data_IF_088453712280
#
_entry.id   IF_088453712280
#
_cell.length_a   1.000
_cell.length_b   1.000
_cell.length_c   1.000
_cell.angle_alpha   90.00
_cell.angle_beta   90.00
_cell.angle_gamma   90.00
#
_symmetry.space_group_name_H-M   'P 1'
#
loop_
_entity.id
_entity.type
_entity.pdbx_description
1 polymer ?
2 non-polymer ?
3 non-polymer ?
4 water ?
#
# COMPACT_ATOMS: atom_id res chain seq x y z
N UNK A 14 -26.62 4.64 16.41
CA UNK A 14 -27.11 3.28 16.56
C UNK A 14 -28.03 3.15 17.78
N UNK A 15 -29.04 2.31 17.66
CA UNK A 15 -29.96 2.07 18.76
C UNK A 15 -29.29 1.23 19.85
N UNK A 16 -29.84 1.34 21.06
CA UNK A 16 -29.28 0.57 22.18
C UNK A 16 -29.43 -0.92 21.96
N UNK A 17 -30.57 -1.35 21.39
CA UNK A 17 -30.76 -2.77 21.12
C UNK A 17 -29.72 -3.29 20.13
N UNK A 18 -29.37 -2.48 19.14
CA UNK A 18 -28.35 -2.90 18.18
C UNK A 18 -26.97 -3.01 18.84
N UNK A 19 -26.62 -2.03 19.67
CA UNK A 19 -25.34 -2.08 20.38
C UNK A 19 -25.28 -3.30 21.29
N UNK A 20 -26.38 -3.60 21.99
CA UNK A 20 -26.41 -4.80 22.82
C UNK A 20 -26.27 -6.07 21.99
N UNK A 21 -26.83 -6.07 20.77
CA UNK A 21 -26.67 -7.23 19.90
C UNK A 21 -25.21 -7.40 19.46
N UNK A 22 -24.51 -6.31 19.19
CA UNK A 22 -23.08 -6.40 18.90
C UNK A 22 -22.33 -6.99 20.10
N UNK A 23 -22.64 -6.49 21.30
CA UNK A 23 -21.98 -6.97 22.51
C UNK A 23 -22.24 -8.45 22.75
N UNK A 24 -23.43 -8.94 22.36
CA UNK A 24 -23.73 -10.35 22.52
C UNK A 24 -22.84 -11.23 21.64
N UNK A 25 -22.33 -10.69 20.52
CA UNK A 25 -21.47 -11.46 19.64
C UNK A 25 -20.03 -11.46 20.15
N UNK A 26 -19.46 -10.28 20.38
CA UNK A 26 -18.02 -10.15 20.61
C UNK A 26 -17.65 -9.94 22.07
N UNK A 27 -18.62 -9.67 22.94
CA UNK A 27 -18.34 -9.34 24.33
C UNK A 27 -18.32 -7.86 24.56
N UNK A 28 -18.83 -7.42 25.71
CA UNK A 28 -18.86 -6.00 26.04
C UNK A 28 -17.52 -5.28 25.91
N UNK A 29 -16.39 -5.83 26.35
CA UNK A 29 -15.12 -5.11 26.21
C UNK A 29 -14.72 -4.86 24.76
N UNK A 30 -15.36 -5.50 23.79
CA UNK A 30 -14.95 -5.43 22.40
C UNK A 30 -15.91 -4.62 21.54
N UNK A 31 -16.80 -3.85 22.15
CA UNK A 31 -17.65 -2.88 21.47
C UNK A 31 -17.44 -1.53 22.13
N UNK A 32 -17.25 -0.48 21.33
CA UNK A 32 -17.14 0.86 21.90
C UNK A 32 -17.95 1.86 21.09
N UNK A 33 -18.76 2.64 21.78
CA UNK A 33 -19.44 3.79 21.20
C UNK A 33 -18.90 5.11 21.72
N UNK A 34 -17.76 5.08 22.41
CA UNK A 34 -17.19 6.29 22.96
C UNK A 34 -16.61 7.16 21.85
N UNK A 35 -16.83 8.48 21.97
CA UNK A 35 -16.45 9.41 20.90
C UNK A 35 -14.97 9.32 20.58
N UNK A 36 -14.11 9.32 21.61
CA UNK A 36 -12.68 9.33 21.36
C UNK A 36 -12.23 8.07 20.63
N UNK A 37 -12.80 6.91 21.00
CA UNK A 37 -12.42 5.66 20.36
C UNK A 37 -12.90 5.64 18.91
N UNK A 38 -14.11 6.13 18.66
CA UNK A 38 -14.62 6.21 17.30
C UNK A 38 -13.79 7.18 16.46
N UNK A 39 -13.39 8.32 17.04
CA UNK A 39 -12.60 9.28 16.27
C UNK A 39 -11.25 8.69 15.87
N UNK A 40 -10.64 7.91 16.76
CA UNK A 40 -9.38 7.25 16.46
C UNK A 40 -9.50 6.27 15.30
N UNK A 41 -10.71 5.77 15.03
CA UNK A 41 -10.96 4.83 13.96
C UNK A 41 -11.68 5.47 12.78
N UNK A 42 -11.74 6.80 12.72
CA UNK A 42 -12.43 7.51 11.67
C UNK A 42 -11.53 8.11 10.61
N UNK A 43 -10.23 7.82 10.67
CA UNK A 43 -9.28 8.39 9.72
C UNK A 43 -8.11 7.43 9.58
N UNK A 44 -7.34 7.64 8.52
CA UNK A 44 -6.09 6.91 8.34
C UNK A 44 -4.93 7.89 8.37
N UNK A 45 -3.88 7.63 7.61
CA UNK A 45 -2.70 8.49 7.63
C UNK A 45 -2.75 9.61 6.59
N UNK A 46 -3.86 9.75 5.88
CA UNK A 46 -3.97 10.80 4.88
C UNK A 46 -4.76 11.98 5.42
N UNK A 47 -4.88 13.03 4.60
CA UNK A 47 -5.57 14.25 5.01
C UNK A 47 -7.08 14.15 4.95
N UNK A 48 -7.65 13.06 4.43
CA UNK A 48 -9.10 12.93 4.35
C UNK A 48 -9.71 13.10 5.73
N UNK A 49 -10.75 13.93 5.80
CA UNK A 49 -11.21 14.39 7.12
C UNK A 49 -11.72 13.21 7.93
N UNK A 50 -11.49 13.27 9.23
CA UNK A 50 -11.95 12.20 10.09
C UNK A 50 -13.48 12.16 10.06
N UNK A 51 -14.02 10.98 9.78
CA UNK A 51 -15.46 10.73 9.84
C UNK A 51 -15.67 9.52 10.72
N UNK A 52 -16.03 9.74 11.99
CA UNK A 52 -16.04 8.66 12.97
C UNK A 52 -17.19 7.70 12.72
N UNK A 53 -16.91 6.40 12.80
CA UNK A 53 -17.98 5.41 12.80
C UNK A 53 -18.86 5.61 14.02
N UNK A 54 -20.04 5.00 13.98
CA UNK A 54 -20.94 5.03 15.12
C UNK A 54 -20.51 4.09 16.23
N UNK A 55 -19.75 3.06 15.91
CA UNK A 55 -19.23 2.14 16.91
C UNK A 55 -17.99 1.48 16.33
N UNK A 56 -17.13 1.00 17.21
CA UNK A 56 -15.97 0.19 16.84
C UNK A 56 -16.14 -1.17 17.52
N UNK A 57 -15.89 -2.24 16.78
CA UNK A 57 -16.07 -3.60 17.27
C UNK A 57 -14.81 -4.39 16.94
N UNK A 58 -14.36 -5.22 17.89
CA UNK A 58 -13.18 -6.07 17.73
C UNK A 58 -13.61 -7.53 17.81
N UNK A 59 -13.92 -8.17 16.68
CA UNK A 59 -14.23 -9.60 16.71
C UNK A 59 -13.01 -10.41 17.10
N UNK A 60 -13.24 -11.49 17.84
CA UNK A 60 -12.18 -12.34 18.37
C UNK A 60 -11.92 -13.59 17.53
N UNK A 61 -12.79 -13.91 16.59
CA UNK A 61 -12.62 -15.06 15.72
C UNK A 61 -13.50 -14.87 14.50
N UNK A 62 -13.37 -15.78 13.53
CA UNK A 62 -14.07 -15.63 12.26
C UNK A 62 -15.58 -15.77 12.44
N UNK A 63 -16.00 -16.68 13.33
CA UNK A 63 -17.44 -16.80 13.60
C UNK A 63 -18.01 -15.46 14.05
N UNK A 64 -17.28 -14.74 14.90
CA UNK A 64 -17.74 -13.43 15.34
C UNK A 64 -17.74 -12.41 14.22
N UNK A 65 -16.73 -12.45 13.33
CA UNK A 65 -16.77 -11.55 12.17
C UNK A 65 -18.02 -11.78 11.36
N UNK A 66 -18.32 -13.06 11.09
CA UNK A 66 -19.50 -13.41 10.32
C UNK A 66 -20.78 -12.91 10.98
N UNK A 67 -20.90 -13.08 12.29
CA UNK A 67 -22.11 -12.70 12.99
C UNK A 67 -22.25 -11.18 13.09
N UNK A 68 -21.13 -10.46 13.24
CA UNK A 68 -21.19 -9.00 13.21
C UNK A 68 -21.62 -8.51 11.84
N UNK A 69 -21.02 -9.07 10.78
CA UNK A 69 -21.38 -8.66 9.42
C UNK A 69 -22.86 -8.91 9.15
N UNK A 70 -23.35 -10.11 9.51
CA UNK A 70 -24.77 -10.42 9.31
C UNK A 70 -25.68 -9.46 10.05
N UNK A 71 -25.35 -9.16 11.30
CA UNK A 71 -26.15 -8.23 12.09
C UNK A 71 -26.22 -6.86 11.43
N UNK A 72 -25.05 -6.31 11.04
CA UNK A 72 -25.03 -5.00 10.40
C UNK A 72 -25.77 -5.03 9.08
N UNK A 73 -25.42 -6.00 8.23
CA UNK A 73 -25.97 -6.05 6.88
C UNK A 73 -27.50 -6.10 6.91
N UNK A 74 -28.04 -7.00 7.74
CA UNK A 74 -29.49 -7.17 7.74
C UNK A 74 -30.22 -6.01 8.40
N UNK A 75 -29.53 -5.21 9.21
CA UNK A 75 -30.13 -4.03 9.80
C UNK A 75 -29.84 -2.76 9.04
N UNK A 76 -29.20 -2.85 7.87
CA UNK A 76 -28.93 -1.66 7.09
C UNK A 76 -27.86 -0.76 7.66
N UNK A 77 -26.90 -1.32 8.40
CA UNK A 77 -25.84 -0.56 9.04
C UNK A 77 -24.55 -0.75 8.24
N UNK A 78 -23.91 0.32 7.77
CA UNK A 78 -22.65 0.14 7.03
C UNK A 78 -21.56 -0.51 7.86
N UNK A 79 -20.66 -1.20 7.16
CA UNK A 79 -19.54 -1.93 7.74
C UNK A 79 -18.26 -1.34 7.17
N UNK A 80 -17.31 -1.00 8.03
CA UNK A 80 -16.01 -0.48 7.61
C UNK A 80 -14.92 -1.38 8.17
N UNK A 81 -14.32 -2.23 7.35
CA UNK A 81 -13.19 -3.03 7.84
C UNK A 81 -12.01 -2.12 8.17
N UNK A 82 -11.30 -2.46 9.25
CA UNK A 82 -10.21 -1.63 9.73
C UNK A 82 -9.06 -2.55 10.10
N UNK A 83 -7.90 -2.32 9.50
CA UNK A 83 -6.72 -3.10 9.84
C UNK A 83 -5.86 -2.32 10.81
N UNK A 84 -4.76 -1.77 10.32
CA UNK A 84 -3.88 -0.91 11.08
C UNK A 84 -4.08 0.59 10.83
N UNK A 85 -5.01 0.96 9.96
CA UNK A 85 -5.29 2.37 9.74
C UNK A 85 -4.17 3.16 9.11
N UNK A 86 -3.28 2.51 8.36
CA UNK A 86 -2.15 3.19 7.74
C UNK A 86 -2.42 3.55 6.28
N UNK A 87 -3.63 3.32 5.78
CA UNK A 87 -3.93 3.69 4.41
C UNK A 87 -3.81 5.18 4.17
N UNK A 88 -3.76 5.56 2.91
CA UNK A 88 -3.59 6.97 2.56
C UNK A 88 -4.66 7.49 1.62
N UNK A 89 -5.78 6.76 1.48
CA UNK A 89 -6.87 7.25 0.65
C UNK A 89 -8.21 7.34 1.38
N UNK A 90 -8.22 7.34 2.70
CA UNK A 90 -9.46 7.50 3.42
C UNK A 90 -10.32 6.25 3.43
N UNK A 91 -9.73 5.09 3.19
CA UNK A 91 -10.51 3.87 3.12
C UNK A 91 -11.32 3.59 4.37
N UNK A 92 -10.78 3.95 5.55
CA UNK A 92 -11.48 3.67 6.79
C UNK A 92 -12.43 4.79 7.21
N UNK A 93 -12.50 5.88 6.45
CA UNK A 93 -13.34 7.01 6.85
C UNK A 93 -14.81 6.60 6.77
N UNK A 94 -15.55 6.77 7.87
CA UNK A 94 -16.94 6.31 7.88
C UNK A 94 -17.87 7.39 7.33
N UNK A 95 -17.84 7.53 6.01
CA UNK A 95 -18.57 8.62 5.34
C UNK A 95 -20.08 8.50 5.56
N UNK A 96 -20.58 7.28 5.78
CA UNK A 96 -22.00 7.06 6.02
C UNK A 96 -22.25 6.50 7.42
N UNK A 97 -21.32 6.73 8.34
CA UNK A 97 -21.42 6.15 9.67
C UNK A 97 -21.27 4.64 9.63
N UNK A 98 -21.82 4.00 10.67
CA UNK A 98 -21.86 2.55 10.74
C UNK A 98 -20.88 1.98 11.74
N UNK A 99 -20.56 0.70 11.53
CA UNK A 99 -19.75 -0.09 12.46
C UNK A 99 -18.38 -0.31 11.84
N UNK A 100 -17.35 0.18 12.52
CA UNK A 100 -15.96 -0.07 12.15
C UNK A 100 -15.54 -1.38 12.80
N UNK A 101 -15.09 -2.34 11.99
CA UNK A 101 -14.67 -3.64 12.48
C UNK A 101 -13.15 -3.65 12.51
N UNK A 102 -12.58 -3.47 13.70
CA UNK A 102 -11.13 -3.58 13.88
C UNK A 102 -10.78 -5.06 13.99
N UNK A 103 -9.99 -5.55 13.05
CA UNK A 103 -9.75 -6.97 12.91
C UNK A 103 -8.48 -7.46 13.59
N UNK A 104 -7.78 -6.58 14.31
CA UNK A 104 -6.41 -6.89 14.69
C UNK A 104 -6.26 -7.81 15.89
N UNK A 105 -7.34 -8.13 16.62
CA UNK A 105 -7.19 -9.10 17.71
C UNK A 105 -7.06 -10.52 17.19
N UNK A 106 -7.41 -10.78 15.94
CA UNK A 106 -7.13 -12.05 15.29
C UNK A 106 -5.74 -11.92 14.70
N UNK A 107 -4.75 -12.41 15.43
CA UNK A 107 -3.35 -12.10 15.16
C UNK A 107 -2.48 -13.34 15.05
N UNK A 108 -3.06 -14.47 14.67
CA UNK A 108 -2.32 -15.72 14.65
C UNK A 108 -1.74 -16.02 13.27
N UNK A 109 -0.55 -16.59 13.27
CA UNK A 109 0.08 -17.18 12.09
C UNK A 109 -0.17 -18.68 12.14
N UNK A 110 -0.64 -19.25 11.05
CA UNK A 110 -0.95 -20.67 11.01
C UNK A 110 -0.51 -21.25 9.66
N UNK A 111 -0.59 -22.57 9.57
CA UNK A 111 -0.35 -23.30 8.33
C UNK A 111 0.98 -22.89 7.70
N UNK A 112 2.00 -22.70 8.53
CA UNK A 112 3.32 -22.42 7.99
C UNK A 112 3.83 -23.67 7.29
N UNK A 113 4.02 -23.57 5.98
CA UNK A 113 4.47 -24.68 5.15
C UNK A 113 5.75 -24.24 4.47
N UNK A 114 6.88 -24.38 5.19
CA UNK A 114 8.18 -23.93 4.69
C UNK A 114 8.73 -24.82 3.58
N UNK A 115 8.14 -25.99 3.34
CA UNK A 115 8.54 -26.80 2.20
C UNK A 115 7.79 -26.42 0.93
N UNK A 116 6.63 -25.77 1.07
CA UNK A 116 5.82 -25.27 -0.02
C UNK A 116 5.94 -23.77 -0.19
N UNK A 117 6.68 -23.11 0.72
CA UNK A 117 6.89 -21.66 0.72
C UNK A 117 5.55 -20.92 0.83
N UNK A 118 4.79 -21.26 1.88
CA UNK A 118 3.50 -20.62 2.09
C UNK A 118 3.17 -20.55 3.57
N UNK A 119 2.26 -19.63 3.90
CA UNK A 119 1.86 -19.39 5.29
C UNK A 119 0.50 -18.70 5.24
N UNK A 120 -0.26 -18.85 6.33
CA UNK A 120 -1.57 -18.21 6.49
C UNK A 120 -1.49 -17.24 7.67
N UNK A 121 -1.99 -16.03 7.48
CA UNK A 121 -1.94 -14.99 8.52
C UNK A 121 -3.32 -14.37 8.70
N UNK A 122 -3.67 -14.10 9.95
CA UNK A 122 -4.86 -13.37 10.33
C UNK A 122 -4.58 -11.88 10.31
N UNK A 123 -5.62 -11.03 10.37
CA UNK A 123 -5.42 -9.58 10.09
C UNK A 123 -4.51 -8.85 11.07
N UNK A 124 -4.36 -9.33 12.30
CA UNK A 124 -3.47 -8.69 13.26
C UNK A 124 -2.00 -8.93 13.02
N UNK A 125 -1.64 -9.82 12.10
CA UNK A 125 -0.25 -10.11 11.79
C UNK A 125 0.28 -9.03 10.85
N UNK A 126 1.38 -8.40 11.24
CA UNK A 126 2.09 -7.46 10.37
C UNK A 126 3.27 -8.15 9.71
N UNK A 127 3.85 -7.48 8.71
CA UNK A 127 5.01 -8.04 8.04
C UNK A 127 6.16 -8.25 9.03
N UNK A 128 6.35 -7.30 9.94
CA UNK A 128 7.43 -7.42 10.92
C UNK A 128 7.21 -8.63 11.82
N UNK A 129 5.96 -8.86 12.24
CA UNK A 129 5.67 -10.05 13.06
C UNK A 129 5.93 -11.33 12.28
N UNK A 130 5.50 -11.37 11.02
CA UNK A 130 5.69 -12.58 10.22
C UNK A 130 7.17 -12.87 10.02
N UNK A 131 7.95 -11.85 9.62
CA UNK A 131 9.35 -12.08 9.36
C UNK A 131 10.13 -12.43 10.62
N UNK A 132 9.73 -11.87 11.76
CA UNK A 132 10.31 -12.30 13.03
C UNK A 132 10.00 -13.77 13.30
N UNK A 133 8.75 -14.18 13.05
CA UNK A 133 8.38 -15.57 13.22
C UNK A 133 9.18 -16.49 12.30
N UNK A 134 9.60 -15.97 11.14
CA UNK A 134 10.32 -16.73 10.14
C UNK A 134 11.84 -16.68 10.31
N UNK A 135 12.35 -16.04 11.36
CA UNK A 135 13.79 -16.01 11.55
C UNK A 135 14.33 -17.42 11.72
N UNK A 136 15.46 -17.70 11.07
CA UNK A 136 16.10 -19.01 11.04
C UNK A 136 15.36 -20.03 10.19
N UNK A 137 14.29 -19.64 9.49
CA UNK A 137 13.65 -20.56 8.55
C UNK A 137 14.29 -20.52 7.17
N UNK A 138 15.10 -19.49 6.89
CA UNK A 138 15.61 -19.27 5.56
C UNK A 138 14.62 -18.64 4.61
N UNK A 139 13.42 -18.31 5.07
CA UNK A 139 12.37 -17.72 4.25
C UNK A 139 12.00 -16.35 4.81
N UNK A 140 11.39 -15.54 3.95
CA UNK A 140 10.93 -14.21 4.33
C UNK A 140 9.75 -13.82 3.45
N UNK A 141 8.98 -12.84 3.93
CA UNK A 141 7.92 -12.24 3.12
C UNK A 141 8.36 -10.89 2.61
N UNK A 142 8.40 -10.67 1.29
CA UNK A 142 9.08 -9.49 0.73
C UNK A 142 8.28 -8.20 0.60
N UNK A 143 6.95 -8.27 0.50
CA UNK A 143 6.21 -7.06 0.14
C UNK A 143 6.22 -6.09 1.31
N UNK A 144 6.86 -4.94 1.14
CA UNK A 144 7.31 -4.09 2.25
C UNK A 144 6.85 -2.63 2.15
N UNK A 145 5.56 -2.36 2.36
CA UNK A 145 5.15 -0.98 2.63
C UNK A 145 5.93 -0.43 3.82
N UNK A 146 6.14 0.89 3.81
CA UNK A 146 6.93 1.51 4.86
C UNK A 146 6.31 1.43 6.24
N UNK A 147 4.98 1.37 6.31
CA UNK A 147 4.27 1.25 7.57
C UNK A 147 4.18 -0.20 8.01
N UNK A 148 4.13 -0.39 9.33
CA UNK A 148 3.93 -1.69 9.98
C UNK A 148 2.49 -2.14 9.80
N UNK A 149 2.09 -2.45 8.57
CA UNK A 149 0.68 -2.62 8.25
C UNK A 149 0.23 -4.08 8.39
N UNK A 150 -1.07 -4.23 8.70
CA UNK A 150 -1.74 -5.52 8.61
C UNK A 150 -1.53 -6.15 7.24
N UNK A 151 -1.07 -7.40 7.23
CA UNK A 151 -0.90 -8.11 5.96
C UNK A 151 -2.23 -8.30 5.23
N UNK A 152 -3.31 -8.55 5.98
CA UNK A 152 -4.62 -8.64 5.34
C UNK A 152 -5.08 -7.29 4.80
N UNK A 153 -4.72 -6.19 5.49
CA UNK A 153 -4.99 -4.88 4.93
C UNK A 153 -4.23 -4.63 3.66
N UNK A 154 -2.98 -5.10 3.61
CA UNK A 154 -2.16 -5.00 2.40
C UNK A 154 -2.78 -5.78 1.25
N UNK A 155 -3.33 -6.96 1.53
CA UNK A 155 -4.08 -7.68 0.52
C UNK A 155 -5.30 -6.88 0.07
N UNK A 156 -6.00 -6.27 1.04
CA UNK A 156 -7.19 -5.49 0.71
C UNK A 156 -6.86 -4.29 -0.18
N UNK A 157 -5.71 -3.62 0.05
CA UNK A 157 -5.38 -2.46 -0.77
C UNK A 157 -4.62 -2.80 -2.04
N UNK A 158 -4.15 -4.02 -2.19
CA UNK A 158 -3.31 -4.35 -3.34
C UNK A 158 -1.93 -3.75 -3.24
N UNK A 159 -1.36 -3.73 -2.04
CA UNK A 159 -0.13 -3.01 -1.74
C UNK A 159 1.06 -3.56 -2.51
N UNK A 160 2.08 -2.71 -2.65
CA UNK A 160 3.39 -3.17 -3.09
C UNK A 160 4.45 -2.63 -2.13
N UNK A 161 5.68 -2.47 -2.59
CA UNK A 161 6.76 -2.00 -1.72
C UNK A 161 8.04 -1.93 -2.50
N UNK A 162 9.12 -1.60 -1.79
CA UNK A 162 10.42 -1.47 -2.47
C UNK A 162 10.88 -2.79 -3.06
N UNK A 163 10.53 -3.91 -2.45
CA UNK A 163 10.98 -5.20 -2.96
C UNK A 163 10.15 -5.71 -4.13
N UNK A 164 9.05 -5.04 -4.48
CA UNK A 164 8.13 -5.60 -5.45
C UNK A 164 8.75 -5.72 -6.84
N UNK A 165 9.67 -4.82 -7.19
CA UNK A 165 10.30 -4.86 -8.51
C UNK A 165 10.89 -6.24 -8.80
N UNK A 166 11.43 -6.90 -7.77
CA UNK A 166 11.97 -8.24 -7.93
C UNK A 166 11.03 -9.33 -7.46
N UNK A 167 10.35 -9.13 -6.33
CA UNK A 167 9.65 -10.20 -5.64
C UNK A 167 8.13 -10.15 -5.79
N UNK A 168 7.59 -9.15 -6.49
CA UNK A 168 6.17 -9.08 -6.77
C UNK A 168 5.39 -8.23 -5.76
N UNK A 169 4.17 -7.87 -6.14
CA UNK A 169 3.26 -7.12 -5.31
C UNK A 169 2.43 -8.09 -4.46
N UNK A 170 1.47 -7.55 -3.68
CA UNK A 170 0.50 -8.44 -3.01
C UNK A 170 -0.25 -9.29 -4.03
N UNK A 171 -0.60 -8.73 -5.18
CA UNK A 171 -1.32 -9.52 -6.19
C UNK A 171 -0.51 -10.74 -6.61
N UNK A 172 0.82 -10.59 -6.72
CA UNK A 172 1.69 -11.69 -7.10
C UNK A 172 1.90 -12.68 -5.96
N UNK A 173 1.70 -12.27 -4.71
CA UNK A 173 2.09 -13.08 -3.57
C UNK A 173 0.94 -13.53 -2.69
N UNK A 174 -0.29 -13.22 -3.06
CA UNK A 174 -1.48 -13.72 -2.37
C UNK A 174 -1.98 -14.94 -3.13
N UNK A 175 -1.99 -16.09 -2.47
CA UNK A 175 -2.33 -17.37 -3.09
C UNK A 175 -3.77 -17.79 -2.75
N UNK A 176 -4.34 -17.28 -1.68
CA UNK A 176 -5.69 -17.63 -1.23
C UNK A 176 -6.08 -16.56 -0.23
N UNK A 177 -7.40 -16.37 -0.08
CA UNK A 177 -7.95 -15.44 0.89
C UNK A 177 -9.15 -16.09 1.55
N UNK A 178 -9.31 -15.85 2.84
CA UNK A 178 -10.54 -16.18 3.55
C UNK A 178 -11.30 -14.88 3.73
N UNK A 179 -12.55 -14.86 3.26
CA UNK A 179 -13.31 -13.62 3.18
C UNK A 179 -14.68 -13.84 3.80
N UNK A 180 -15.05 -13.01 4.75
CA UNK A 180 -16.43 -12.94 5.22
C UNK A 180 -17.15 -11.99 4.28
N UNK A 181 -18.11 -12.52 3.52
CA UNK A 181 -18.88 -11.70 2.59
C UNK A 181 -19.83 -10.80 3.37
N UNK A 182 -20.37 -9.77 2.73
CA UNK A 182 -21.13 -8.75 3.48
C UNK A 182 -22.28 -9.32 4.31
N UNK A 183 -22.96 -10.36 3.84
CA UNK A 183 -24.07 -10.90 4.61
C UNK A 183 -23.63 -11.98 5.60
N UNK A 184 -22.32 -12.21 5.74
CA UNK A 184 -21.79 -13.12 6.73
C UNK A 184 -21.30 -14.45 6.22
N UNK A 185 -21.56 -14.80 4.96
CA UNK A 185 -21.11 -16.08 4.44
C UNK A 185 -19.58 -16.11 4.39
N UNK A 186 -19.01 -17.29 4.55
CA UNK A 186 -17.56 -17.46 4.57
C UNK A 186 -17.09 -18.04 3.23
N UNK A 187 -16.19 -17.32 2.56
CA UNK A 187 -15.64 -17.73 1.27
C UNK A 187 -14.13 -17.94 1.40
N UNK A 188 -13.65 -19.09 0.94
CA UNK A 188 -12.21 -19.29 0.71
C UNK A 188 -12.01 -19.17 -0.79
N UNK A 189 -11.35 -18.09 -1.22
CA UNK A 189 -11.41 -17.72 -2.63
C UNK A 189 -10.88 -18.82 -3.54
N UNK A 190 -9.82 -19.51 -3.13
CA UNK A 190 -9.27 -20.61 -3.90
C UNK A 190 -9.60 -21.97 -3.32
N UNK A 191 -10.50 -22.02 -2.33
CA UNK A 191 -10.84 -23.27 -1.66
C UNK A 191 -10.20 -23.39 -0.30
N UNK A 192 -10.92 -23.93 0.67
CA UNK A 192 -10.41 -23.97 2.04
C UNK A 192 -9.14 -24.82 2.13
N UNK A 193 -8.08 -24.23 2.67
CA UNK A 193 -6.83 -24.91 2.91
C UNK A 193 -5.94 -25.05 1.69
N UNK A 194 -6.34 -24.53 0.53
CA UNK A 194 -5.60 -24.78 -0.69
C UNK A 194 -4.43 -23.81 -0.85
N UNK A 195 -3.35 -24.33 -1.40
CA UNK A 195 -2.16 -23.53 -1.71
C UNK A 195 -1.39 -24.26 -2.79
N UNK A 196 -0.97 -23.52 -3.81
CA UNK A 196 -0.38 -24.11 -5.00
C UNK A 196 0.22 -22.98 -5.82
N UNK A 197 1.00 -23.34 -6.84
CA UNK A 197 1.71 -22.35 -7.63
C UNK A 197 0.85 -21.75 -8.74
N UNK A 198 -0.08 -22.53 -9.29
CA UNK A 198 -0.90 -22.03 -10.39
C UNK A 198 -2.17 -22.86 -10.47
N UNK A 199 -3.20 -22.29 -11.08
CA UNK A 199 -4.45 -22.99 -11.27
C UNK A 199 -5.24 -22.33 -12.39
N UNK A 200 -5.93 -23.16 -13.17
CA UNK A 200 -6.92 -22.72 -14.14
C UNK A 200 -8.33 -23.12 -13.72
N UNK A 201 -8.53 -23.46 -12.45
CA UNK A 201 -9.79 -24.07 -12.00
C UNK A 201 -10.86 -23.01 -11.79
N UNK A 202 -11.75 -22.86 -12.76
CA UNK A 202 -12.83 -21.88 -12.62
C UNK A 202 -12.32 -20.46 -12.82
N UNK A 203 -13.08 -19.50 -12.30
CA UNK A 203 -12.67 -18.10 -12.33
C UNK A 203 -11.82 -17.79 -11.11
N UNK A 204 -10.76 -17.02 -11.31
CA UNK A 204 -9.84 -16.72 -10.22
C UNK A 204 -10.50 -15.69 -9.30
N UNK A 205 -11.03 -16.15 -8.18
CA UNK A 205 -11.69 -15.27 -7.23
C UNK A 205 -10.69 -14.53 -6.34
N UNK A 206 -9.51 -15.11 -6.12
CA UNK A 206 -8.53 -14.47 -5.25
C UNK A 206 -8.16 -13.08 -5.76
N UNK A 207 -7.93 -12.95 -7.06
CA UNK A 207 -7.54 -11.67 -7.64
C UNK A 207 -8.61 -10.62 -7.55
N UNK A 208 -9.88 -11.02 -7.49
CA UNK A 208 -10.96 -10.05 -7.36
C UNK A 208 -10.94 -9.38 -6.00
N UNK A 209 -10.57 -10.11 -4.95
CA UNK A 209 -10.60 -9.55 -3.62
C UNK A 209 -9.31 -8.83 -3.25
N UNK A 210 -8.19 -9.14 -3.88
CA UNK A 210 -7.01 -8.32 -3.71
C UNK A 210 -7.28 -6.95 -4.32
N UNK A 211 -7.04 -5.89 -3.57
CA UNK A 211 -7.30 -4.57 -4.08
C UNK A 211 -8.76 -4.15 -4.04
N UNK A 212 -9.59 -4.84 -3.26
CA UNK A 212 -11.01 -4.50 -3.14
C UNK A 212 -11.29 -3.52 -2.01
N UNK A 213 -10.32 -3.25 -1.13
CA UNK A 213 -10.37 -2.13 -0.18
C UNK A 213 -11.51 -2.25 0.82
N UNK A 214 -11.98 -3.46 1.10
CA UNK A 214 -13.05 -3.62 2.06
C UNK A 214 -14.42 -3.32 1.52
N UNK A 215 -14.57 -3.20 0.20
CA UNK A 215 -15.85 -2.94 -0.44
C UNK A 215 -16.55 -4.21 -0.94
N UNK A 216 -15.89 -5.37 -0.89
CA UNK A 216 -16.48 -6.61 -1.35
C UNK A 216 -16.58 -7.68 -0.26
N UNK A 217 -16.04 -7.42 0.92
CA UNK A 217 -15.97 -8.42 1.97
C UNK A 217 -14.80 -8.13 2.89
N UNK A 218 -14.76 -8.91 3.96
CA UNK A 218 -13.80 -8.73 5.05
C UNK A 218 -12.79 -9.87 4.97
N UNK A 219 -11.53 -9.53 4.71
CA UNK A 219 -10.47 -10.55 4.66
C UNK A 219 -10.11 -10.93 6.08
N UNK A 220 -10.36 -12.20 6.44
CA UNK A 220 -10.05 -12.70 7.77
C UNK A 220 -8.81 -13.61 7.78
N UNK A 221 -8.31 -14.02 6.62
CA UNK A 221 -6.97 -14.59 6.56
C UNK A 221 -6.46 -14.45 5.13
N UNK A 222 -5.14 -14.44 5.01
CA UNK A 222 -4.46 -14.39 3.72
C UNK A 222 -3.42 -15.50 3.69
N UNK A 223 -3.40 -16.25 2.59
CA UNK A 223 -2.36 -17.23 2.35
C UNK A 223 -1.30 -16.57 1.48
N UNK A 224 -0.08 -16.48 1.99
CA UNK A 224 0.98 -15.71 1.37
C UNK A 224 2.08 -16.63 0.84
N UNK A 225 2.64 -16.23 -0.30
CA UNK A 225 3.84 -16.84 -0.85
C UNK A 225 5.06 -16.34 -0.09
N UNK A 226 5.88 -17.26 0.38
CA UNK A 226 7.16 -16.94 0.99
C UNK A 226 8.28 -17.13 -0.02
N UNK A 227 9.40 -16.45 0.24
CA UNK A 227 10.54 -16.46 -0.66
C UNK A 227 11.81 -16.84 0.08
N UNK A 228 12.75 -17.47 -0.60
CA UNK A 228 14.04 -17.77 0.03
C UNK A 228 14.82 -16.50 0.30
N UNK A 229 15.47 -16.45 1.46
CA UNK A 229 16.33 -15.32 1.77
C UNK A 229 17.49 -15.29 0.79
N UNK A 230 17.93 -14.10 0.37
CA UNK A 230 19.03 -14.03 -0.60
C UNK A 230 20.33 -14.53 0.00
N UNK A 231 21.14 -15.15 -0.86
CA UNK A 231 22.45 -15.65 -0.45
C UNK A 231 23.31 -14.52 0.09
N UNK A 232 23.35 -13.40 -0.62
CA UNK A 232 24.13 -12.24 -0.21
C UNK A 232 23.40 -10.98 -0.66
N UNK A 233 23.67 -9.88 0.05
CA UNK A 233 22.94 -8.64 -0.15
C UNK A 233 23.93 -7.48 -0.14
N UNK A 234 23.76 -6.55 -1.09
CA UNK A 234 24.53 -5.33 -1.15
C UNK A 234 23.57 -4.18 -1.41
N UNK A 235 23.65 -3.13 -0.59
CA UNK A 235 22.86 -1.93 -0.78
C UNK A 235 23.78 -0.74 -0.98
N UNK A 236 23.25 0.28 -1.65
CA UNK A 236 24.06 1.45 -1.95
C UNK A 236 23.14 2.60 -2.32
N UNK A 237 23.68 3.81 -2.26
CA UNK A 237 23.02 4.98 -2.80
C UNK A 237 23.86 5.59 -3.92
N UNK A 238 23.19 6.28 -4.83
CA UNK A 238 23.85 6.89 -5.98
C UNK A 238 23.20 8.25 -6.22
N UNK A 239 24.02 9.31 -6.18
CA UNK A 239 23.53 10.67 -6.38
C UNK A 239 23.70 11.08 -7.83
N UNK A 240 22.74 11.84 -8.34
CA UNK A 240 22.71 12.22 -9.74
C UNK A 240 22.65 13.73 -9.89
N UNK A 241 23.10 14.26 -11.02
CA UNK A 241 23.03 15.72 -11.23
C UNK A 241 21.63 16.23 -11.48
N UNK A 242 20.69 15.37 -11.85
CA UNK A 242 19.35 15.82 -12.20
C UNK A 242 18.37 14.67 -12.06
N UNK A 243 17.09 15.03 -11.97
CA UNK A 243 16.03 14.03 -11.99
C UNK A 243 16.08 13.24 -13.29
N UNK A 244 16.26 13.94 -14.41
CA UNK A 244 16.37 13.28 -15.71
C UNK A 244 17.43 12.18 -15.70
N UNK A 245 18.60 12.49 -15.13
CA UNK A 245 19.69 11.51 -15.12
C UNK A 245 19.35 10.30 -14.26
N UNK A 246 18.71 10.52 -13.11
CA UNK A 246 18.35 9.41 -12.23
C UNK A 246 17.29 8.52 -12.87
N UNK A 247 16.31 9.13 -13.53
CA UNK A 247 15.21 8.35 -14.10
C UNK A 247 15.63 7.66 -15.38
N UNK A 248 16.47 8.31 -16.20
CA UNK A 248 17.03 7.63 -17.36
C UNK A 248 17.84 6.42 -16.94
N UNK A 249 18.62 6.55 -15.85
CA UNK A 249 19.37 5.41 -15.34
C UNK A 249 18.43 4.28 -14.96
N UNK A 250 17.33 4.61 -14.29
CA UNK A 250 16.36 3.59 -13.88
C UNK A 250 15.81 2.85 -15.09
N UNK A 251 15.34 3.59 -16.10
CA UNK A 251 14.78 2.96 -17.28
C UNK A 251 15.81 2.08 -17.96
N UNK A 252 17.05 2.54 -18.04
CA UNK A 252 18.09 1.77 -18.72
C UNK A 252 18.47 0.51 -17.93
N UNK A 253 18.48 0.60 -16.60
CA UNK A 253 18.72 -0.59 -15.78
C UNK A 253 17.64 -1.64 -16.02
N UNK A 254 16.38 -1.20 -16.07
CA UNK A 254 15.28 -2.13 -16.33
C UNK A 254 15.35 -2.69 -17.74
N UNK A 255 15.68 -1.85 -18.73
CA UNK A 255 15.71 -2.32 -20.10
C UNK A 255 16.89 -3.26 -20.33
N UNK A 256 17.94 -3.13 -19.52
CA UNK A 256 19.07 -4.06 -19.55
C UNK A 256 18.79 -5.33 -18.76
N UNK A 257 17.63 -5.42 -18.11
CA UNK A 257 17.19 -6.63 -17.42
C UNK A 257 18.06 -6.99 -16.22
N UNK A 258 18.68 -6.01 -15.59
CA UNK A 258 19.40 -6.26 -14.34
C UNK A 258 18.38 -6.61 -13.28
N UNK A 259 18.46 -7.78 -12.65
CA UNK A 259 17.43 -8.20 -11.68
C UNK A 259 17.61 -7.54 -10.32
N UNK A 260 17.60 -6.20 -10.31
CA UNK A 260 17.78 -5.45 -9.07
C UNK A 260 16.70 -5.83 -8.07
N UNK A 261 17.10 -5.91 -6.80
CA UNK A 261 16.15 -6.24 -5.75
C UNK A 261 15.33 -5.03 -5.33
N UNK A 262 15.96 -3.85 -5.30
CA UNK A 262 15.30 -2.62 -4.88
C UNK A 262 15.90 -1.51 -5.73
N UNK A 263 15.05 -0.63 -6.25
CA UNK A 263 15.50 0.57 -6.93
C UNK A 263 14.51 1.70 -6.65
N UNK A 264 14.88 2.60 -5.75
CA UNK A 264 13.98 3.61 -5.21
C UNK A 264 14.53 4.99 -5.51
N UNK A 265 13.65 5.89 -5.95
CA UNK A 265 14.03 7.25 -6.29
C UNK A 265 13.61 8.21 -5.20
N UNK A 266 14.49 9.15 -4.87
CA UNK A 266 14.17 10.28 -4.02
C UNK A 266 14.66 11.53 -4.74
N UNK A 267 13.80 12.53 -4.88
CA UNK A 267 14.31 13.79 -5.42
C UNK A 267 15.09 14.52 -4.32
N UNK A 268 15.68 15.67 -4.67
CA UNK A 268 16.51 16.38 -3.70
C UNK A 268 15.70 16.78 -2.47
N UNK A 269 14.44 17.19 -2.67
CA UNK A 269 13.59 17.56 -1.55
C UNK A 269 13.39 16.37 -0.62
N UNK A 270 13.01 15.21 -1.19
CA UNK A 270 12.84 14.01 -0.40
C UNK A 270 14.13 13.59 0.30
N UNK A 271 15.26 13.68 -0.41
CA UNK A 271 16.53 13.27 0.19
C UNK A 271 16.85 14.13 1.40
N UNK A 272 16.69 15.45 1.25
CA UNK A 272 16.91 16.35 2.38
C UNK A 272 15.96 16.04 3.53
N UNK A 273 14.68 15.82 3.22
CA UNK A 273 13.71 15.50 4.27
C UNK A 273 14.10 14.24 5.02
N UNK A 274 14.50 13.19 4.29
CA UNK A 274 14.92 11.96 4.94
C UNK A 274 16.20 12.17 5.75
N UNK A 275 17.13 12.97 5.24
CA UNK A 275 18.33 13.31 6.01
C UNK A 275 17.95 13.91 7.36
N UNK A 276 17.02 14.86 7.35
CA UNK A 276 16.65 15.56 8.57
C UNK A 276 15.83 14.70 9.52
N UNK A 277 15.16 13.67 9.01
CA UNK A 277 14.26 12.87 9.82
C UNK A 277 14.89 11.58 10.33
N UNK A 278 16.00 11.14 9.74
CA UNK A 278 16.58 9.86 10.08
C UNK A 278 18.07 9.91 10.36
N UNK A 279 18.69 11.09 10.32
CA UNK A 279 20.13 11.24 10.52
C UNK A 279 20.95 10.45 9.51
N UNK A 280 20.41 10.28 8.30
CA UNK A 280 21.27 10.00 7.17
C UNK A 280 22.01 11.29 6.78
N UNK A 281 23.09 11.12 6.04
CA UNK A 281 23.91 12.24 5.60
C UNK A 281 24.18 12.16 4.11
N UNK A 282 23.19 11.69 3.34
CA UNK A 282 23.40 11.55 1.92
C UNK A 282 23.50 12.92 1.26
N UNK A 283 24.32 13.05 0.23
CA UNK A 283 24.35 14.31 -0.54
C UNK A 283 22.95 14.68 -1.00
N UNK A 284 22.57 15.93 -0.80
CA UNK A 284 21.25 16.42 -1.18
C UNK A 284 21.20 16.52 -2.70
N UNK A 285 20.53 15.57 -3.34
CA UNK A 285 20.52 15.41 -4.77
C UNK A 285 19.45 14.38 -5.12
N UNK A 286 18.96 14.38 -6.36
CA UNK A 286 18.13 13.25 -6.79
C UNK A 286 18.98 11.99 -6.72
N UNK A 287 18.42 10.97 -6.06
CA UNK A 287 19.20 9.83 -5.58
C UNK A 287 18.43 8.54 -5.84
N UNK A 288 19.17 7.48 -6.18
CA UNK A 288 18.63 6.13 -6.17
C UNK A 288 19.17 5.38 -4.96
N UNK A 289 18.27 4.77 -4.19
CA UNK A 289 18.61 3.73 -3.24
C UNK A 289 18.50 2.39 -3.96
N UNK A 290 19.56 1.59 -3.91
CA UNK A 290 19.63 0.35 -4.67
C UNK A 290 19.95 -0.81 -3.74
N UNK A 291 19.42 -1.99 -4.07
CA UNK A 291 19.82 -3.20 -3.38
C UNK A 291 19.91 -4.33 -4.40
N UNK A 292 20.90 -5.20 -4.21
CA UNK A 292 21.19 -6.30 -5.11
C UNK A 292 21.24 -7.59 -4.28
N UNK A 293 20.66 -8.65 -4.83
CA UNK A 293 20.62 -9.96 -4.19
C UNK A 293 21.25 -10.98 -5.13
N UNK A 294 22.02 -11.89 -4.56
CA UNK A 294 22.56 -13.00 -5.34
C UNK A 294 23.77 -13.59 -4.66
N UNK A 295 24.48 -14.42 -5.43
CA UNK A 295 25.76 -14.94 -4.98
C UNK A 295 26.85 -13.89 -5.22
N UNK A 296 28.06 -14.18 -4.72
CA UNK A 296 29.17 -13.26 -4.94
C UNK A 296 29.43 -13.04 -6.42
N UNK A 297 29.33 -14.10 -7.22
CA UNK A 297 29.55 -13.97 -8.66
C UNK A 297 28.47 -13.12 -9.32
N UNK A 298 27.20 -13.42 -9.04
CA UNK A 298 26.13 -12.68 -9.68
C UNK A 298 26.05 -11.24 -9.17
N UNK A 299 26.37 -11.01 -7.90
CA UNK A 299 26.41 -9.65 -7.38
C UNK A 299 27.42 -8.79 -8.11
N UNK A 300 28.63 -9.32 -8.32
CA UNK A 300 29.67 -8.57 -9.01
C UNK A 300 29.24 -8.23 -10.44
N UNK A 301 28.56 -9.17 -11.10
CA UNK A 301 28.07 -8.93 -12.45
C UNK A 301 26.98 -7.86 -12.46
N UNK A 302 26.00 -7.96 -11.56
CA UNK A 302 24.94 -6.96 -11.50
C UNK A 302 25.51 -5.58 -11.18
N UNK A 303 26.43 -5.52 -10.22
CA UNK A 303 27.02 -4.24 -9.85
C UNK A 303 27.74 -3.61 -11.03
N UNK A 304 28.55 -4.39 -11.73
CA UNK A 304 29.33 -3.85 -12.85
C UNK A 304 28.44 -3.37 -13.98
N UNK A 305 27.35 -4.09 -14.27
CA UNK A 305 26.43 -3.64 -15.31
C UNK A 305 25.63 -2.42 -14.85
N UNK A 306 25.27 -2.37 -13.57
CA UNK A 306 24.48 -1.25 -13.07
C UNK A 306 25.31 0.02 -12.90
N UNK A 307 26.54 -0.12 -12.39
CA UNK A 307 27.41 1.05 -12.27
C UNK A 307 27.74 1.63 -13.63
N UNK A 308 27.90 0.78 -14.65
CA UNK A 308 28.17 1.29 -15.99
C UNK A 308 27.03 2.17 -16.47
N UNK A 309 25.79 1.77 -16.21
CA UNK A 309 24.63 2.55 -16.64
C UNK A 309 24.52 3.84 -15.85
N UNK A 310 24.69 3.78 -14.53
CA UNK A 310 24.58 5.00 -13.74
C UNK A 310 25.70 5.98 -14.08
N UNK A 311 26.90 5.47 -14.36
CA UNK A 311 28.00 6.36 -14.79
C UNK A 311 27.67 7.09 -16.08
N UNK A 312 27.02 6.39 -17.03
CA UNK A 312 26.62 7.02 -18.29
C UNK A 312 25.76 8.25 -18.06
N UNK A 313 25.00 8.28 -16.97
CA UNK A 313 24.09 9.38 -16.69
C UNK A 313 24.61 10.25 -15.56
N UNK A 314 25.91 10.17 -15.26
CA UNK A 314 26.50 11.03 -14.27
C UNK A 314 26.29 10.61 -12.83
N UNK A 315 25.89 9.38 -12.58
CA UNK A 315 25.73 8.93 -11.21
C UNK A 315 27.06 8.87 -10.47
N UNK A 316 26.99 9.15 -9.17
CA UNK A 316 28.18 9.06 -8.33
C UNK A 316 28.62 7.60 -8.20
N UNK A 317 29.89 7.43 -7.82
CA UNK A 317 30.32 6.11 -7.39
C UNK A 317 29.44 5.68 -6.23
N UNK A 318 29.07 4.40 -6.23
CA UNK A 318 28.10 3.92 -5.24
C UNK A 318 28.60 4.14 -3.82
N UNK A 319 27.73 4.67 -2.97
CA UNK A 319 27.99 4.81 -1.54
C UNK A 319 27.42 3.58 -0.85
N UNK A 320 28.29 2.67 -0.44
CA UNK A 320 27.87 1.34 -0.02
C UNK A 320 27.28 1.34 1.39
N UNK A 321 26.36 0.43 1.61
CA UNK A 321 25.78 0.20 2.93
C UNK A 321 25.88 -1.28 3.28
N UNK A 324 25.08 -4.96 8.11
CA UNK A 324 23.64 -5.14 8.04
C UNK A 324 22.95 -3.93 8.65
N UNK A 325 23.65 -3.23 9.53
CA UNK A 325 23.01 -2.19 10.32
C UNK A 325 22.94 -0.87 9.63
N UNK A 326 23.89 -0.60 8.74
CA UNK A 326 23.76 0.54 7.87
C UNK A 326 22.70 0.30 6.80
N UNK A 327 22.60 -0.93 6.27
CA UNK A 327 21.53 -1.20 5.30
C UNK A 327 20.16 -1.05 5.95
N UNK A 328 20.02 -1.53 7.19
CA UNK A 328 18.75 -1.39 7.90
C UNK A 328 18.42 0.09 8.10
N UNK A 329 19.45 0.88 8.42
CA UNK A 329 19.28 2.32 8.60
C UNK A 329 18.83 2.98 7.30
N UNK A 330 19.43 2.58 6.18
CA UNK A 330 19.06 3.13 4.87
C UNK A 330 17.59 2.88 4.57
N UNK A 331 17.15 1.63 4.69
CA UNK A 331 15.79 1.28 4.31
C UNK A 331 14.76 1.75 5.33
N UNK A 332 15.15 1.89 6.60
CA UNK A 332 14.23 2.49 7.57
C UNK A 332 13.94 3.94 7.21
N UNK A 333 14.95 4.68 6.76
CA UNK A 333 14.72 6.06 6.35
C UNK A 333 13.81 6.12 5.13
N UNK A 334 14.03 5.24 4.16
CA UNK A 334 13.14 5.17 3.00
C UNK A 334 11.72 4.84 3.42
N UNK A 335 11.57 3.83 4.29
CA UNK A 335 10.24 3.41 4.71
C UNK A 335 9.50 4.53 5.45
N UNK A 336 10.24 5.44 6.09
CA UNK A 336 9.64 6.53 6.84
C UNK A 336 9.55 7.83 6.03
N UNK A 337 9.75 7.75 4.71
CA UNK A 337 9.73 8.95 3.87
C UNK A 337 8.44 9.75 4.04
N UNK A 338 7.31 9.07 4.19
CA UNK A 338 6.04 9.77 4.40
C UNK A 338 6.13 10.71 5.60
N UNK A 339 6.67 10.22 6.71
CA UNK A 339 6.77 11.04 7.91
C UNK A 339 7.88 12.07 7.80
N UNK A 340 8.96 11.74 7.07
CA UNK A 340 9.99 12.73 6.79
C UNK A 340 9.43 13.92 6.03
N UNK A 341 8.63 13.65 4.99
CA UNK A 341 7.93 14.72 4.30
C UNK A 341 7.11 15.53 5.29
N UNK A 342 6.24 14.85 6.05
CA UNK A 342 5.35 15.54 7.00
C UNK A 342 6.13 16.44 7.95
N UNK A 343 7.36 16.05 8.31
CA UNK A 343 8.14 16.80 9.27
C UNK A 343 8.67 18.11 8.70
N UNK A 344 8.64 18.28 7.37
CA UNK A 344 9.08 19.53 6.78
C UNK A 344 8.21 20.69 7.24
N UNK A 345 6.95 20.42 7.51
CA UNK A 345 5.96 21.44 7.89
C UNK A 345 5.19 20.88 9.06
N UNK A 346 5.71 21.05 10.29
CA UNK A 346 5.04 20.44 11.44
C UNK A 346 3.59 20.87 11.55
N UNK A 347 2.75 19.91 11.95
CA UNK A 347 1.31 20.12 11.98
C UNK A 347 0.60 19.81 10.69
N UNK A 348 1.33 19.58 9.60
CA UNK A 348 0.70 19.34 8.31
C UNK A 348 0.23 17.90 8.21
N UNK A 349 -0.82 17.71 7.41
CA UNK A 349 -1.17 16.40 6.87
C UNK A 349 -0.79 16.37 5.39
N UNK A 350 -0.95 15.21 4.76
CA UNK A 350 -0.48 15.05 3.40
C UNK A 350 -1.47 14.27 2.56
N UNK A 351 -1.50 14.61 1.28
CA UNK A 351 -2.06 13.77 0.23
C UNK A 351 -0.93 13.33 -0.67
N UNK A 352 -1.08 12.15 -1.27
CA UNK A 352 -0.05 11.62 -2.15
C UNK A 352 -0.66 11.16 -3.45
N UNK A 353 0.02 11.47 -4.54
CA UNK A 353 -0.24 10.81 -5.81
C UNK A 353 0.50 9.47 -5.84
N UNK A 354 0.22 8.66 -6.87
CA UNK A 354 0.70 7.30 -6.90
C UNK A 354 0.63 6.75 -8.32
N UNK A 355 0.90 7.57 -9.32
CA UNK A 355 0.70 7.10 -10.69
C UNK A 355 1.72 6.01 -11.03
N UNK A 356 1.36 5.19 -12.02
CA UNK A 356 2.27 4.18 -12.55
C UNK A 356 2.08 4.19 -14.06
N UNK A 357 3.17 4.38 -14.79
CA UNK A 357 3.11 4.59 -16.25
C UNK A 357 3.99 3.54 -16.90
N UNK A 358 3.80 3.29 -18.20
CA UNK A 358 4.78 2.50 -18.94
C UNK A 358 6.18 3.08 -18.73
N UNK A 359 7.16 2.20 -18.49
CA UNK A 359 8.45 2.65 -17.99
C UNK A 359 9.10 3.67 -18.93
N UNK A 360 8.92 3.51 -20.25
CA UNK A 360 9.58 4.44 -21.16
C UNK A 360 9.04 5.86 -21.01
N UNK A 361 7.83 6.03 -20.48
CA UNK A 361 7.26 7.35 -20.24
C UNK A 361 7.57 7.89 -18.86
N UNK A 362 8.25 7.10 -18.01
CA UNK A 362 8.56 7.58 -16.68
C UNK A 362 9.45 8.82 -16.67
N UNK A 363 10.50 8.92 -17.50
CA UNK A 363 11.28 10.17 -17.50
C UNK A 363 10.46 11.41 -17.77
N UNK A 364 9.62 11.40 -18.81
CA UNK A 364 8.78 12.55 -19.12
C UNK A 364 7.97 12.99 -17.92
N UNK A 365 7.26 12.05 -17.29
CA UNK A 365 6.30 12.44 -16.26
C UNK A 365 6.97 12.82 -14.94
N UNK A 366 8.06 12.14 -14.53
CA UNK A 366 8.82 12.63 -13.38
C UNK A 366 9.41 14.01 -13.59
N UNK A 367 10.07 14.24 -14.73
CA UNK A 367 10.66 15.55 -14.96
C UNK A 367 9.56 16.62 -15.01
N UNK A 368 8.45 16.30 -15.68
CA UNK A 368 7.33 17.24 -15.72
C UNK A 368 6.78 17.51 -14.32
N UNK A 369 6.68 16.47 -13.49
CA UNK A 369 6.16 16.66 -12.13
C UNK A 369 7.08 17.57 -11.33
N UNK A 370 8.39 17.35 -11.44
CA UNK A 370 9.34 18.22 -10.77
C UNK A 370 9.20 19.66 -11.25
N UNK A 371 9.05 19.86 -12.56
CA UNK A 371 8.88 21.21 -13.09
C UNK A 371 7.57 21.82 -12.61
N UNK A 372 6.50 21.04 -12.54
CA UNK A 372 5.21 21.57 -12.11
C UNK A 372 5.22 21.92 -10.63
N UNK A 373 5.90 21.12 -9.81
CA UNK A 373 6.04 21.46 -8.39
C UNK A 373 6.75 22.79 -8.25
N UNK A 374 7.83 22.98 -9.02
CA UNK A 374 8.64 24.20 -8.91
C UNK A 374 7.83 25.42 -9.31
N UNK A 375 6.99 25.29 -10.33
CA UNK A 375 6.18 26.40 -10.81
C UNK A 375 5.01 26.75 -9.90
N UNK A 376 4.71 25.93 -8.91
CA UNK A 376 3.64 26.19 -7.96
C UNK A 376 4.22 26.67 -6.63
N UNK A 377 3.34 27.18 -5.77
CA UNK A 377 3.73 27.50 -4.40
C UNK A 377 3.68 26.29 -3.49
N UNK A 378 3.43 25.11 -4.04
CA UNK A 378 3.19 23.92 -3.21
C UNK A 378 4.51 23.27 -2.81
N UNK A 379 4.54 22.79 -1.57
CA UNK A 379 5.62 21.94 -1.10
C UNK A 379 5.33 20.52 -1.58
N UNK A 380 6.33 19.90 -2.21
CA UNK A 380 6.19 18.53 -2.63
C UNK A 380 7.49 17.76 -2.54
N UNK A 381 7.43 16.53 -2.06
CA UNK A 381 8.57 15.63 -2.06
C UNK A 381 8.25 14.45 -2.96
N UNK A 382 9.22 14.01 -3.74
CA UNK A 382 9.01 12.93 -4.70
C UNK A 382 9.81 11.71 -4.26
N UNK A 383 9.12 10.59 -4.12
CA UNK A 383 9.76 9.32 -3.78
C UNK A 383 9.05 8.25 -4.58
N UNK A 384 9.76 7.19 -4.96
CA UNK A 384 9.05 6.23 -5.78
C UNK A 384 9.66 4.88 -6.04
N UNK A 385 8.77 3.89 -6.13
CA UNK A 385 9.07 2.56 -6.65
C UNK A 385 9.23 2.63 -8.15
N UNK A 386 10.28 3.32 -8.60
CA UNK A 386 10.48 3.61 -10.01
C UNK A 386 10.81 2.36 -10.82
N UNK A 387 11.29 1.30 -10.18
CA UNK A 387 11.46 0.04 -10.87
C UNK A 387 10.18 -0.52 -11.45
N UNK A 388 9.03 -0.11 -10.90
CA UNK A 388 7.73 -0.47 -11.42
C UNK A 388 7.13 0.60 -12.32
N UNK A 389 7.86 1.68 -12.59
CA UNK A 389 7.27 2.81 -13.29
C UNK A 389 6.32 3.63 -12.45
N UNK A 390 6.49 3.60 -11.14
CA UNK A 390 5.55 4.13 -10.16
C UNK A 390 6.30 5.17 -9.32
N UNK A 391 5.60 6.22 -8.92
CA UNK A 391 6.18 7.17 -7.98
C UNK A 391 5.08 7.91 -7.27
N UNK A 392 5.44 8.52 -6.15
CA UNK A 392 4.51 9.29 -5.35
C UNK A 392 5.03 10.72 -5.21
N UNK A 393 4.12 11.67 -5.33
CA UNK A 393 4.36 13.06 -4.96
C UNK A 393 3.62 13.29 -3.65
N UNK A 394 4.37 13.48 -2.57
CA UNK A 394 3.78 13.71 -1.25
C UNK A 394 3.63 15.22 -1.07
N UNK A 395 2.40 15.68 -0.84
CA UNK A 395 2.00 17.08 -0.96
C UNK A 395 1.47 17.54 0.38
N UNK A 396 2.16 18.47 1.01
CA UNK A 396 1.99 18.57 2.44
C UNK A 396 1.13 19.78 2.70
N UNK A 397 0.12 19.65 3.54
CA UNK A 397 -0.85 20.72 3.62
C UNK A 397 -1.17 21.13 5.04
N UNK A 398 -1.35 22.42 5.22
CA UNK A 398 -1.91 22.97 6.43
C UNK A 398 -3.37 22.53 6.51
N UNK A 399 -3.77 21.83 7.57
CA UNK A 399 -5.15 21.35 7.65
C UNK A 399 -6.20 22.46 7.70
N UNK A 400 -5.83 23.68 8.05
CA UNK A 400 -6.77 24.78 8.14
C UNK A 400 -6.75 25.70 6.92
N UNK A 401 -5.87 25.46 5.95
CA UNK A 401 -5.71 26.32 4.78
C UNK A 401 -6.51 25.69 3.64
N UNK A 402 -7.76 26.13 3.50
CA UNK A 402 -8.63 25.53 2.52
C UNK A 402 -8.17 25.76 1.08
N UNK A 403 -7.47 26.87 0.82
CA UNK A 403 -7.26 27.27 -0.55
C UNK A 403 -6.11 26.41 -1.06
N UNK A 404 -5.10 26.20 -0.20
CA UNK A 404 -3.92 25.34 -0.50
C UNK A 404 -4.34 23.90 -0.83
N UNK A 405 -5.31 23.37 -0.08
CA UNK A 405 -5.72 22.00 -0.34
C UNK A 405 -6.37 21.85 -1.69
N UNK A 406 -7.15 22.85 -2.10
CA UNK A 406 -7.73 22.83 -3.44
C UNK A 406 -6.64 22.85 -4.50
N UNK A 407 -5.57 23.61 -4.26
CA UNK A 407 -4.46 23.60 -5.19
C UNK A 407 -3.76 22.25 -5.17
N UNK A 408 -3.63 21.63 -3.99
CA UNK A 408 -3.05 20.29 -3.90
C UNK A 408 -3.95 19.26 -4.57
N UNK A 409 -5.25 19.34 -4.34
CA UNK A 409 -6.18 18.45 -5.05
C UNK A 409 -6.10 18.66 -6.55
N UNK A 410 -6.05 19.91 -7.00
CA UNK A 410 -5.98 20.18 -8.44
C UNK A 410 -4.67 19.67 -9.02
N UNK A 411 -3.55 19.89 -8.33
CA UNK A 411 -2.28 19.31 -8.77
C UNK A 411 -2.38 17.80 -8.85
N UNK A 412 -3.03 17.18 -7.86
CA UNK A 412 -3.09 15.73 -7.78
C UNK A 412 -3.91 15.14 -8.92
N UNK A 413 -5.10 15.70 -9.20
CA UNK A 413 -5.87 15.24 -10.36
C UNK A 413 -5.11 15.44 -11.67
N UNK A 414 -4.50 16.62 -11.86
CA UNK A 414 -3.81 16.89 -13.12
C UNK A 414 -2.69 15.89 -13.36
N UNK A 415 -1.94 15.56 -12.31
CA UNK A 415 -0.91 14.54 -12.46
C UNK A 415 -1.52 13.18 -12.78
N UNK A 416 -2.61 12.83 -12.09
CA UNK A 416 -3.30 11.59 -12.41
C UNK A 416 -3.77 11.54 -13.85
N UNK A 417 -4.35 12.64 -14.34
CA UNK A 417 -4.81 12.66 -15.72
C UNK A 417 -3.65 12.60 -16.71
N UNK A 418 -2.51 13.22 -16.38
CA UNK A 418 -1.34 13.10 -17.24
C UNK A 418 -0.87 11.64 -17.35
N UNK A 419 -0.87 10.92 -16.22
CA UNK A 419 -0.50 9.50 -16.28
C UNK A 419 -1.48 8.71 -17.12
N UNK A 420 -2.77 9.03 -17.00
CA UNK A 420 -3.76 8.35 -17.84
C UNK A 420 -3.52 8.64 -19.32
N UNK A 421 -3.13 9.88 -19.64
CA UNK A 421 -2.86 10.22 -21.04
C UNK A 421 -1.69 9.42 -21.59
N UNK A 422 -0.78 8.97 -20.73
CA UNK A 422 0.39 8.20 -21.14
C UNK A 422 0.13 6.70 -21.16
N UNK A 423 -1.13 6.28 -20.99
CA UNK A 423 -1.46 4.87 -20.97
C UNK A 423 -1.27 4.19 -19.62
N UNK A 424 -1.08 4.94 -18.56
CA UNK A 424 -0.83 4.40 -17.24
C UNK A 424 -2.08 4.31 -16.39
N UNK A 425 -1.85 4.18 -15.08
CA UNK A 425 -2.89 4.04 -14.09
C UNK A 425 -2.73 5.12 -13.03
N UNK A 426 -3.87 5.51 -12.42
CA UNK A 426 -3.85 6.56 -11.42
C UNK A 426 -3.31 6.10 -10.08
N UNK A 427 -3.19 4.79 -9.86
CA UNK A 427 -2.64 4.24 -8.62
C UNK A 427 -1.90 2.93 -8.84
N UNK A 428 -0.62 2.93 -8.52
CA UNK A 428 0.15 1.71 -8.59
C UNK A 428 -0.03 0.80 -7.39
N UNK A 429 -0.37 1.36 -6.22
CA UNK A 429 -0.40 0.56 -5.00
C UNK A 429 -1.35 1.06 -3.90
N UNK A 430 -1.53 2.38 -3.76
CA UNK A 430 -2.27 2.90 -2.60
C UNK A 430 -3.76 2.58 -2.68
N UNK A 431 -4.31 2.51 -3.88
CA UNK A 431 -5.74 2.32 -4.07
C UNK A 431 -6.48 3.61 -4.36
N UNK A 432 -7.81 3.49 -4.34
CA UNK A 432 -8.71 4.57 -4.77
C UNK A 432 -9.33 5.29 -3.59
N UNK A 433 -9.85 4.53 -2.62
CA UNK A 433 -10.50 5.10 -1.46
C UNK A 433 -11.51 6.17 -1.84
N UNK A 434 -11.34 7.34 -1.21
CA UNK A 434 -12.16 8.50 -1.47
C UNK A 434 -11.56 9.43 -2.52
N UNK A 435 -10.25 9.35 -2.75
CA UNK A 435 -9.57 10.40 -3.50
C UNK A 435 -9.50 10.23 -5.01
N UNK A 436 -9.52 9.00 -5.51
CA UNK A 436 -9.30 8.77 -6.93
C UNK A 436 -10.53 8.21 -7.65
N UNK A 437 -11.73 8.41 -7.11
CA UNK A 437 -12.91 7.81 -7.71
C UNK A 437 -13.19 8.36 -9.10
N UNK A 438 -13.00 9.66 -9.31
CA UNK A 438 -13.22 10.23 -10.64
C UNK A 438 -12.14 9.78 -11.61
N UNK A 439 -10.88 9.74 -11.16
CA UNK A 439 -9.81 9.23 -12.01
C UNK A 439 -10.08 7.80 -12.45
N UNK A 440 -10.58 6.95 -11.54
CA UNK A 440 -10.87 5.56 -11.91
C UNK A 440 -11.91 5.51 -13.03
N UNK A 441 -12.95 6.33 -12.93
CA UNK A 441 -13.97 6.37 -13.99
C UNK A 441 -13.34 6.72 -15.34
N UNK A 442 -12.41 7.68 -15.36
CA UNK A 442 -11.74 8.02 -16.60
C UNK A 442 -10.83 6.89 -17.07
N UNK A 443 -10.19 6.20 -16.12
CA UNK A 443 -9.20 5.18 -16.45
C UNK A 443 -9.82 3.99 -17.16
N UNK A 444 -10.98 3.51 -16.71
CA UNK A 444 -11.56 2.29 -17.26
C UNK A 444 -12.81 2.52 -18.11
N UNK A 445 -13.37 3.72 -18.11
CA UNK A 445 -14.47 4.04 -18.99
C UNK A 445 -15.79 3.48 -18.53
N UNK A 446 -16.86 3.76 -19.28
CA UNK A 446 -18.20 3.38 -18.80
C UNK A 446 -18.43 1.88 -18.68
N UNK A 447 -17.87 1.08 -19.59
CA UNK A 447 -18.09 -0.36 -19.51
C UNK A 447 -17.27 -0.95 -18.36
N UNK A 448 -16.05 -0.44 -18.15
CA UNK A 448 -15.28 -0.87 -17.00
C UNK A 448 -15.94 -0.51 -15.68
N UNK A 449 -16.48 0.70 -15.58
CA UNK A 449 -17.16 1.11 -14.35
C UNK A 449 -18.40 0.25 -14.10
N UNK A 450 -19.22 0.07 -15.14
CA UNK A 450 -20.42 -0.74 -14.92
C UNK A 450 -20.07 -2.16 -14.54
N UNK A 451 -19.02 -2.72 -15.17
CA UNK A 451 -18.62 -4.08 -14.84
C UNK A 451 -18.14 -4.19 -13.40
N UNK A 452 -17.29 -3.26 -12.95
CA UNK A 452 -16.91 -3.28 -11.54
C UNK A 452 -18.11 -3.11 -10.61
N UNK A 453 -19.04 -2.24 -10.98
CA UNK A 453 -20.19 -2.02 -10.13
C UNK A 453 -21.10 -3.24 -10.08
N UNK A 454 -21.23 -3.96 -11.19
CA UNK A 454 -22.06 -5.16 -11.16
C UNK A 454 -21.44 -6.20 -10.24
N UNK A 455 -20.12 -6.26 -10.20
CA UNK A 455 -19.47 -7.22 -9.32
C UNK A 455 -19.66 -6.81 -7.86
N UNK A 456 -19.53 -5.51 -7.59
CA UNK A 456 -19.83 -4.95 -6.28
C UNK A 456 -21.27 -5.27 -5.85
N UNK A 457 -22.23 -5.15 -6.78
CA UNK A 457 -23.63 -5.37 -6.44
C UNK A 457 -23.94 -6.83 -6.14
N UNK A 458 -23.29 -7.77 -6.82
CA UNK A 458 -23.65 -9.16 -6.51
C UNK A 458 -23.12 -9.57 -5.15
N UNK A 459 -21.96 -9.06 -4.76
CA UNK A 459 -21.40 -9.40 -3.47
C UNK A 459 -21.98 -8.56 -2.33
N UNK A 460 -22.34 -7.31 -2.62
CA UNK A 460 -22.87 -6.38 -1.61
C UNK A 460 -24.14 -5.75 -2.15
N UNK A 461 -25.22 -6.53 -2.27
CA UNK A 461 -26.45 -5.96 -2.85
C UNK A 461 -26.94 -4.70 -2.16
N UNK A 462 -26.87 -4.65 -0.83
CA UNK A 462 -27.41 -3.50 -0.12
C UNK A 462 -26.45 -2.32 -0.07
N UNK A 463 -25.25 -2.45 -0.63
CA UNK A 463 -24.30 -1.35 -0.64
C UNK A 463 -23.79 -0.95 0.73
N UNK A 464 -23.71 -1.89 1.68
CA UNK A 464 -23.32 -1.60 3.05
C UNK A 464 -21.86 -1.92 3.34
N UNK A 465 -21.13 -2.50 2.40
CA UNK A 465 -19.74 -2.89 2.60
C UNK A 465 -18.83 -1.72 2.25
N UNK A 466 -18.43 -0.97 3.28
CA UNK A 466 -17.59 0.22 3.12
C UNK A 466 -18.10 1.17 2.05
N UNK A 467 -19.29 1.73 2.21
CA UNK A 467 -19.87 2.58 1.16
C UNK A 467 -19.08 3.85 0.91
N UNK A 468 -19.20 4.36 -0.30
CA UNK A 468 -18.55 5.60 -0.68
C UNK A 468 -17.11 5.47 -1.13
N UNK A 469 -16.57 4.25 -1.25
CA UNK A 469 -15.17 4.04 -1.58
C UNK A 469 -15.07 3.33 -2.92
N UNK A 470 -14.02 3.68 -3.68
CA UNK A 470 -13.65 3.02 -4.93
C UNK A 470 -14.58 3.42 -6.08
N UNK A 471 -15.84 3.01 -5.98
CA UNK A 471 -16.84 3.29 -7.00
C UNK A 471 -17.78 4.39 -6.51
#
# INVERSE_FOLDING_TARGET
WSHPQFEKGSQGGLSQDFVEALKAVVGSPHVSTASAVREQHGHDESMHRCQPPDAVVWPQNVDQVSRVASLCYNQGVPIIPFGTGTGVEGGVCAVQGGVCINLTHMDQITELNTEDFSVVVEPGVTRKALNTHLRDSGLWFPVDPGADASLCGMAATGASGTNAVRYGTMRDNVINLEVVLPDGRLLHTAGRGRHYRKSAAGYNLTGLFVGSEGTLGIITSTTLRLHPAPEATVAATCAFPSVQAAVDSTVQILQAAVPVARIEFLDDVMMDACNRHSKLNCPVAPTLFLEFHGSQQTLAEQLQRTEAITQDNGGSHFSWAKEAEKRNELWAARHNAWYAALALSPGSKAYSTDVCVPISRLPEILVETKEEIKASKLTGAIVGHVGDGNFACILLVDPDDAEEQRRVKAFAENLGRRALALGGTCTGEHGIGLGKRQLLQEEVGPVGVETMRQLKNTLDPRGLMNPGKVL
#
